data_IF_876254530398
#
_entry.id   IF_876254530398
#
_cell.length_a   1.000
_cell.length_b   1.000
_cell.length_c   1.000
_cell.angle_alpha   90.00
_cell.angle_beta   90.00
_cell.angle_gamma   90.00
#
_symmetry.space_group_name_H-M   'P 1'
#
loop_
_entity.id
_entity.type
_entity.pdbx_description
1 polymer ?
#
# COMPACT_ATOMS: atom_id res chain seq x y z
N UNK A 1 3.52 -30.29 -4.96
CA UNK A 1 3.12 -28.47 -5.06
C UNK A 1 2.27 -28.07 -6.22
N UNK A 2 0.96 -27.60 -5.26
CA UNK A 2 0.30 -27.19 -6.45
C UNK A 2 1.06 -25.70 -7.46
N UNK A 3 1.15 -26.07 -8.85
CA UNK A 3 1.77 -24.64 -9.13
C UNK A 3 0.59 -23.70 -9.20
N UNK A 4 0.73 -23.20 -7.84
CA UNK A 4 0.10 -22.01 -7.64
C UNK A 4 0.65 -20.33 -8.62
N UNK A 5 -0.69 -20.28 -9.23
CA UNK A 5 -0.57 -19.14 -10.18
C UNK A 5 -0.44 -17.71 -9.55
N UNK A 6 1.58 -18.08 -9.71
CA UNK A 6 2.33 -16.72 -9.13
C UNK A 6 1.71 -15.50 -9.95
N UNK A 7 1.72 -14.29 -9.14
CA UNK A 7 0.68 -13.30 -9.24
C UNK A 7 1.24 -13.01 -10.21
N UNK A 8 3.29 -12.63 -11.43
CA UNK A 8 3.78 -12.20 -11.52
C UNK A 8 3.68 -12.40 -13.49
N UNK A 9 3.55 -11.63 -14.17
CA UNK A 9 3.95 -11.43 -15.90
C UNK A 9 5.42 -10.86 -16.31
N UNK A 10 5.72 -11.06 -16.84
CA UNK A 10 6.79 -10.54 -17.75
C UNK A 10 6.87 -8.66 -17.75
N UNK A 11 7.28 -7.85 -17.72
CA UNK A 11 7.22 -6.23 -17.72
C UNK A 11 7.41 -6.12 -19.22
N UNK A 12 8.01 -6.88 -19.73
CA UNK A 12 8.51 -6.51 -21.30
C UNK A 12 7.59 -7.29 -22.32
N UNK A 13 7.26 -8.32 -21.70
CA UNK A 13 6.72 -9.24 -23.12
C UNK A 13 5.19 -9.55 -22.38
N UNK A 14 4.96 -9.05 -21.20
CA UNK A 14 3.15 -9.25 -20.73
C UNK A 14 3.12 -10.95 -20.66
N UNK A 15 3.85 -11.90 -20.62
CA UNK A 15 3.43 -13.57 -20.47
C UNK A 15 3.80 -13.99 -18.81
N UNK A 16 3.50 -14.72 -18.64
CA UNK A 16 3.07 -15.25 -17.05
C UNK A 16 4.61 -15.22 -16.82
N UNK A 17 5.08 -15.21 -15.76
CA UNK A 17 6.42 -15.65 -14.76
C UNK A 17 6.05 -16.28 -14.37
N UNK A 18 7.18 -17.83 -14.29
CA UNK A 18 7.67 -18.98 -13.13
C UNK A 18 8.35 -19.17 -12.87
N UNK A 19 8.71 -19.51 -11.47
CA UNK A 19 9.75 -19.75 -10.87
C UNK A 19 10.36 -19.28 -9.32
N UNK A 20 11.13 -19.74 -8.39
CA UNK A 20 11.09 -19.23 -7.66
C UNK A 20 12.44 -18.21 -7.55
N UNK A 21 13.67 -18.68 -7.56
CA UNK A 21 14.86 -17.96 -7.20
C UNK A 21 15.34 -17.06 -8.18
N UNK A 22 14.84 -17.48 -9.75
CA UNK A 22 14.44 -16.25 -10.63
C UNK A 22 13.22 -16.99 -11.30
N UNK A 23 12.41 -15.74 -11.86
CA UNK A 23 11.22 -15.16 -12.73
C UNK A 23 11.68 -15.43 -14.07
N UNK A 24 10.90 -15.98 -14.45
CA UNK A 24 11.60 -16.76 -15.64
C UNK A 24 10.06 -16.46 -16.98
N UNK A 25 9.61 -16.35 -17.90
CA UNK A 25 8.37 -16.30 -18.88
C UNK A 25 9.34 -17.12 -20.28
N UNK A 26 8.17 -17.72 -20.60
CA UNK A 26 8.60 -18.44 -22.10
C UNK A 26 9.24 -17.89 -23.17
N UNK A 27 9.45 -16.47 -23.36
CA UNK A 27 10.14 -15.35 -23.93
C UNK A 27 11.95 -15.64 -23.79
N UNK A 28 12.46 -16.22 -22.73
CA UNK A 28 14.04 -16.13 -22.00
C UNK A 28 13.73 -15.36 -21.00
N UNK A 29 12.82 -14.16 -21.03
CA UNK A 29 13.28 -12.82 -20.02
C UNK A 29 13.60 -13.45 -18.38
N UNK A 30 14.31 -13.10 -17.95
CA UNK A 30 14.68 -13.51 -16.42
C UNK A 30 15.13 -12.46 -15.35
N UNK A 31 14.34 -12.58 -13.74
CA UNK A 31 14.48 -12.08 -13.38
C UNK A 31 14.84 -12.32 -11.73
N UNK A 32 15.93 -12.41 -11.56
CA UNK A 32 16.14 -12.55 -10.18
C UNK A 32 15.83 -12.27 -8.92
N UNK A 33 15.66 -13.26 -7.85
CA UNK A 33 15.38 -12.66 -7.02
C UNK A 33 16.35 -11.87 -5.81
N UNK A 34 16.25 -11.27 -5.29
CA UNK A 34 17.07 -10.24 -4.62
C UNK A 34 17.04 -11.15 -3.23
N UNK A 35 18.15 -11.13 -2.13
CA UNK A 35 18.67 -11.57 -1.23
C UNK A 35 17.38 -11.60 -0.42
N UNK A 36 16.82 -10.62 -0.35
CA UNK A 36 15.78 -10.31 0.96
C UNK A 36 14.57 -10.70 0.38
N UNK A 37 14.20 -11.16 -0.64
CA UNK A 37 13.10 -12.33 -1.22
C UNK A 37 12.17 -11.44 -1.99
N UNK A 38 12.60 -10.19 -3.01
CA UNK A 38 11.76 -9.65 -3.40
C UNK A 38 12.20 -9.55 -5.00
N UNK A 39 11.39 -9.11 -6.04
CA UNK A 39 11.91 -9.35 -7.59
C UNK A 39 12.04 -7.94 -8.19
N UNK A 40 12.57 -7.36 -8.82
CA UNK A 40 12.78 -5.86 -9.44
C UNK A 40 12.08 -6.38 -10.89
N UNK A 41 10.85 -5.74 -11.23
CA UNK A 41 9.83 -5.76 -12.42
C UNK A 41 9.77 -4.70 -12.53
N UNK A 42 10.48 -3.89 -12.44
CA UNK A 42 10.51 -2.27 -13.13
C UNK A 42 10.95 -2.02 -13.78
N UNK A 43 11.05 -1.84 -15.39
CA UNK A 43 11.75 -1.81 -16.75
C UNK A 43 12.22 -0.66 -16.42
N UNK A 44 13.66 -0.37 -16.74
CA UNK A 44 14.31 1.36 -16.90
C UNK A 44 13.71 2.08 -17.43
N UNK A 45 13.31 2.20 -18.92
CA UNK A 45 12.04 2.48 -19.48
C UNK A 45 10.80 3.56 -19.07
N UNK A 46 10.39 2.34 -18.08
CA UNK A 46 9.37 2.80 -17.03
C UNK A 46 9.76 3.91 -16.17
N UNK A 47 11.16 4.19 -15.84
CA UNK A 47 11.68 5.32 -14.61
C UNK A 47 11.77 6.37 -15.40
N UNK A 48 11.67 7.93 -14.45
CA UNK A 48 11.99 9.22 -15.21
C UNK A 48 13.01 9.29 -14.44
N UNK A 49 13.61 8.84 -13.25
CA UNK A 49 14.64 9.31 -12.21
C UNK A 49 15.29 7.86 -11.93
N UNK A 50 16.43 8.37 -11.22
CA UNK A 50 17.34 6.58 -11.48
C UNK A 50 16.71 6.44 -9.88
N UNK A 51 15.87 6.77 -8.78
CA UNK A 51 15.51 6.09 -7.52
C UNK A 51 13.94 6.50 -8.01
N UNK A 52 13.21 6.33 -8.22
CA UNK A 52 11.60 6.54 -7.86
C UNK A 52 10.82 6.15 -6.95
N UNK A 53 10.57 6.83 -6.28
CA UNK A 53 9.42 6.89 -5.05
C UNK A 53 9.81 7.41 -3.99
N UNK A 54 9.49 6.90 -2.96
CA UNK A 54 9.97 7.73 -1.52
C UNK A 54 12.11 7.39 -1.51
N UNK A 55 12.15 8.25 -0.64
CA UNK A 55 13.76 8.13 -0.43
C UNK A 55 13.58 7.37 0.58
N UNK A 56 15.31 6.71 1.30
CA UNK A 56 15.45 6.09 1.65
C UNK A 56 15.15 6.36 3.52
N UNK A 57 15.24 8.18 3.81
CA UNK A 57 14.87 8.13 4.89
C UNK A 57 13.45 8.91 5.38
N UNK A 58 12.29 9.07 4.05
CA UNK A 58 11.01 8.73 4.57
C UNK A 58 10.60 7.21 4.28
N UNK A 59 11.39 6.18 3.83
CA UNK A 59 10.77 4.76 4.30
C UNK A 59 11.08 4.75 5.81
N UNK A 60 12.51 4.71 6.14
CA UNK A 60 12.77 4.89 7.67
C UNK A 60 11.51 5.59 8.58
N UNK A 61 11.45 7.13 8.07
CA UNK A 61 10.69 7.59 9.07
C UNK A 61 9.01 6.80 9.18
N UNK A 62 8.69 6.80 8.05
CA UNK A 62 7.28 6.23 7.95
C UNK A 62 7.33 5.20 8.70
N UNK A 63 8.18 3.74 8.50
CA UNK A 63 8.47 2.38 9.52
C UNK A 63 8.43 2.84 11.18
N UNK A 64 9.20 3.93 11.17
CA UNK A 64 9.42 4.37 12.69
C UNK A 64 8.13 4.38 13.00
N UNK A 65 7.55 5.21 12.64
CA UNK A 65 6.23 5.98 13.10
C UNK A 65 4.67 4.91 13.03
N UNK A 66 4.78 3.91 12.14
CA UNK A 66 3.78 3.07 11.73
C UNK A 66 4.14 1.96 13.06
N UNK A 67 5.42 1.23 12.91
CA UNK A 67 5.73 0.59 13.92
C UNK A 67 5.67 0.87 15.22
N UNK A 68 5.69 2.71 15.86
CA UNK A 68 5.37 2.74 16.95
C UNK A 68 4.19 2.41 17.43
N UNK A 69 3.26 2.01 16.18
CA UNK A 69 1.37 1.60 16.40
C UNK A 69 0.75 2.90 16.20
N UNK A 70 0.81 3.90 16.20
CA UNK A 70 0.02 5.34 15.98
C UNK A 70 -1.13 5.31 14.80
N UNK A 71 -0.78 3.83 13.97
CA UNK A 71 -1.57 3.70 13.28
C UNK A 71 -2.32 2.50 13.28
N UNK A 72 -2.53 1.62 14.72
CA UNK A 72 -2.99 0.20 14.68
C UNK A 72 -4.43 0.51 14.34
N UNK A 73 -5.40 1.46 14.62
CA UNK A 73 -6.45 1.72 13.84
C UNK A 73 -6.89 1.73 12.71
N UNK A 74 -5.83 1.68 11.47
CA UNK A 74 -6.16 1.69 10.17
C UNK A 74 -5.87 0.37 10.00
N UNK A 75 -4.82 -0.06 10.59
CA UNK A 75 -4.53 -1.77 10.51
C UNK A 75 -5.36 -2.79 10.45
N UNK A 76 -6.36 -2.50 11.83
CA UNK A 76 -7.10 -3.43 12.25
C UNK A 76 -8.20 -3.34 11.07
N UNK A 77 -8.60 -1.96 11.16
CA UNK A 77 -9.96 -2.06 10.35
C UNK A 77 -9.83 -2.42 9.02
N UNK A 78 -8.41 -2.41 7.93
CA UNK A 78 -8.14 -2.89 6.43
C UNK A 78 -7.79 -3.95 6.66
N UNK A 79 -7.80 -5.31 7.82
CA UNK A 79 -7.80 -6.53 8.01
C UNK A 79 -9.09 -7.09 8.00
N UNK A 80 -9.55 -6.34 8.97
CA UNK A 80 -11.13 -6.91 9.03
C UNK A 80 -11.88 -6.41 7.72
N UNK A 81 -11.44 -5.41 6.87
CA UNK A 81 -12.48 -5.58 5.70
C UNK A 81 -12.07 -6.38 4.84
N UNK A 82 -10.55 -6.51 4.53
CA UNK A 82 -10.16 -7.86 4.25
C UNK A 82 -11.04 -9.25 4.37
N UNK A 83 -11.35 -9.62 5.33
CA UNK A 83 -11.56 -10.79 5.82
C UNK A 83 -13.17 -10.69 5.42
N UNK A 84 -14.11 -9.40 5.58
CA UNK A 84 -15.50 -9.17 5.39
C UNK A 84 -15.37 -9.46 3.59
N UNK A 85 -15.05 -8.42 2.79
CA UNK A 85 -15.40 -8.52 1.91
C UNK A 85 -14.15 -9.23 0.64
N UNK A 86 -13.78 -10.15 1.65
CA UNK A 86 -12.67 -11.23 0.62
C UNK A 86 -13.22 -12.69 0.41
N UNK A 87 -13.65 -12.49 -1.13
CA UNK A 87 -14.51 -13.84 -1.42
C UNK A 87 -13.62 -15.00 -2.60
N UNK A 88 -12.63 -16.01 -1.65
CA UNK A 88 -11.88 -15.96 -2.40
C UNK A 88 -12.96 -17.71 -3.13
N UNK A 89 -12.30 -18.62 -4.37
CA UNK A 89 -13.02 -19.84 -4.56
C UNK A 89 -13.18 -20.53 -3.71
N UNK A 90 -14.36 -21.57 -3.66
CA UNK A 90 -14.14 -23.10 -2.93
C UNK A 90 -12.93 -23.53 -2.76
N UNK A 91 -12.09 -23.47 -1.64
CA UNK A 91 -10.71 -24.46 -1.24
C UNK A 91 -9.96 -23.84 -1.71
N UNK A 92 -9.83 -22.47 -2.05
CA UNK A 92 -8.89 -21.47 -2.55
C UNK A 92 -8.30 -20.55 -1.35
N UNK A 93 -7.01 -20.13 -1.21
CA UNK A 93 -6.47 -19.27 -0.72
C UNK A 93 -7.28 -17.42 -0.77
N UNK A 94 -7.28 -16.88 -0.37
CA UNK A 94 -7.81 -15.71 -0.79
C UNK A 94 -6.58 -14.49 -1.45
N UNK A 95 -6.82 -14.15 -3.01
CA UNK A 95 -5.50 -14.10 -3.35
C UNK A 95 -5.53 -12.25 -3.14
N UNK A 96 -4.70 -11.61 -2.80
CA UNK A 96 -4.57 -9.85 -1.78
C UNK A 96 -3.53 -9.34 -2.43
N UNK A 97 -3.81 -8.48 -3.40
CA UNK A 97 -2.85 -7.67 -4.22
C UNK A 97 -2.75 -6.19 -3.37
N UNK A 98 -1.51 -5.92 -2.58
CA UNK A 98 -1.65 -4.14 -2.19
C UNK A 98 -0.36 -3.81 -3.13
N UNK A 99 -1.14 -2.76 -3.94
CA UNK A 99 -0.72 -1.85 -4.71
C UNK A 99 -0.24 -0.52 -4.48
N UNK A 100 0.90 -0.07 -3.73
CA UNK A 100 1.77 0.73 -3.51
C UNK A 100 2.04 0.41 -1.87
N UNK A 101 2.48 -0.82 -1.45
CA UNK A 101 2.65 -1.38 -0.58
C UNK A 101 3.47 -1.30 0.73
N UNK A 102 4.27 0.07 0.38
CA UNK A 102 5.51 0.44 0.90
C UNK A 102 6.09 -0.44 1.65
N UNK A 103 6.34 -0.04 2.34
CA UNK A 103 7.40 -1.36 3.53
C UNK A 103 6.74 -2.23 4.50
N UNK A 104 5.44 -2.85 4.21
CA UNK A 104 4.87 -4.01 3.96
C UNK A 104 4.05 -3.99 5.13
N UNK A 105 3.54 -2.68 6.20
CA UNK A 105 3.66 -2.80 7.20
C UNK A 105 1.71 -2.84 7.42
N UNK A 106 0.61 -3.12 6.59
CA UNK A 106 -0.92 -2.79 6.22
C UNK A 106 -0.30 -4.48 6.22
N UNK A 107 0.18 -5.10 5.35
CA UNK A 107 0.48 -6.35 5.03
C UNK A 107 0.56 -7.57 6.22
N UNK A 108 1.42 -6.77 6.97
CA UNK A 108 1.78 -7.85 8.41
C UNK A 108 0.59 -7.85 9.05
N UNK A 109 -0.34 -6.75 9.07
CA UNK A 109 -1.28 -6.53 10.01
C UNK A 109 -2.75 -7.42 9.26
N UNK A 110 -2.60 -7.30 8.11
CA UNK A 110 -3.44 -8.37 7.39
C UNK A 110 -2.82 -9.76 7.83
N UNK A 111 -2.01 -9.77 7.27
CA UNK A 111 -0.99 -11.73 7.19
C UNK A 111 -1.89 -12.60 8.93
N UNK A 112 -1.77 -11.06 9.87
CA UNK A 112 -1.95 -11.82 11.38
C UNK A 112 -3.18 -12.11 11.54
N UNK A 113 -4.06 -11.15 10.81
CA UNK A 113 -5.69 -11.54 11.48
C UNK A 113 -6.50 -12.62 10.35
N UNK A 114 -5.72 -12.55 9.20
CA UNK A 114 -5.60 -14.05 8.53
C UNK A 114 -5.66 -15.15 9.21
N UNK A 115 -4.14 -15.25 9.64
CA UNK A 115 -3.72 -16.51 10.52
C UNK A 115 -4.83 -16.42 11.97
N UNK A 116 -4.99 -15.33 12.41
CA UNK A 116 -5.78 -15.56 14.09
C UNK A 116 -7.29 -16.38 13.30
N UNK A 117 -7.60 -15.70 12.06
CA UNK A 117 -9.05 -15.87 11.85
C UNK A 117 -8.84 -17.83 11.27
N UNK A 118 -7.98 -18.42 11.15
CA UNK A 118 -7.54 -19.54 10.37
C UNK A 118 -8.04 -19.69 9.20
N UNK A 119 -8.21 -18.79 8.37
CA UNK A 119 -8.02 -18.36 6.97
C UNK A 119 -6.80 -18.26 5.63
N UNK A 120 -6.89 -18.92 4.89
CA UNK A 120 -5.45 -19.02 3.92
C UNK A 120 -5.75 -18.14 2.65
N UNK A 121 -4.26 -17.00 3.11
CA UNK A 121 -4.19 -15.87 2.19
C UNK A 121 -3.21 -16.11 1.28
N UNK A 122 -3.14 -16.03 0.23
CA UNK A 122 -1.96 -15.56 -0.75
C UNK A 122 -1.72 -13.81 -1.35
N UNK A 123 -0.57 -13.09 -0.42
CA UNK A 123 -0.56 -11.93 -0.22
C UNK A 123 0.53 -11.69 -1.71
N UNK A 124 0.45 -11.05 -2.46
CA UNK A 124 1.21 -10.37 -3.28
C UNK A 124 1.29 -8.19 -3.11
N UNK A 125 2.50 -7.62 -3.21
CA UNK A 125 2.70 -6.49 -2.80
C UNK A 125 3.67 -5.81 -3.81
N UNK A 126 3.70 -4.71 -4.57
CA UNK A 126 4.23 -4.22 -4.99
C UNK A 126 4.36 -2.67 -4.56
N UNK A 127 5.85 -2.15 -4.72
CA UNK A 127 5.53 -0.60 -4.65
C UNK A 127 7.07 0.37 -6.06
N UNK A 128 7.17 1.15 -6.44
CA UNK A 128 7.94 1.93 -6.61
C UNK A 128 9.54 2.05 -6.11
N UNK A 129 9.37 2.18 -5.14
CA UNK A 129 10.42 2.49 -4.04
C UNK A 129 11.12 1.29 -3.54
N UNK A 130 12.18 0.94 -4.47
CA UNK A 130 13.10 -0.26 -3.94
C UNK A 130 13.26 -0.12 -2.39
N UNK A 131 13.34 0.90 -2.18
CA UNK A 131 13.56 0.39 -0.34
C UNK A 131 12.84 0.24 0.84
N UNK A 132 11.50 0.65 0.30
CA UNK A 132 10.21 0.25 1.22
C UNK A 132 10.11 -1.40 0.71
N UNK A 133 10.39 -2.25 -0.80
CA UNK A 133 10.06 -3.61 -1.24
C UNK A 133 10.87 -4.00 -0.07
N UNK A 134 12.22 -4.11 -0.16
CA UNK A 134 13.13 -4.77 0.59
C UNK A 134 12.92 -4.72 1.57
N UNK A 135 12.99 -4.08 2.52
CA UNK A 135 11.84 -4.42 4.11
C UNK A 135 10.78 -4.84 4.09
N UNK A 136 9.61 -4.59 3.37
CA UNK A 136 8.54 -5.48 3.16
C UNK A 136 8.77 -6.88 2.83
N UNK A 137 9.78 -7.19 2.13
CA UNK A 137 10.06 -8.93 1.68
C UNK A 137 10.62 -9.38 3.32
N UNK A 138 11.80 -8.50 3.68
CA UNK A 138 12.23 -9.32 5.00
C UNK A 138 11.28 -9.42 5.99
N UNK A 139 10.28 -8.11 5.95
CA UNK A 139 9.26 -8.00 6.94
C UNK A 139 8.25 -9.30 7.44
N UNK A 140 8.24 -9.74 5.95
CA UNK A 140 6.70 -11.07 5.69
C UNK A 140 7.38 -11.93 4.40
N UNK A 141 8.19 -12.81 4.73
CA UNK A 141 8.76 -13.07 3.78
C UNK A 141 7.90 -14.01 3.06
N UNK A 142 6.62 -14.43 3.74
CA UNK A 142 5.79 -15.27 3.28
C UNK A 142 4.43 -14.99 1.59
N UNK A 143 5.03 -13.67 1.90
CA UNK A 143 3.97 -13.02 0.43
C UNK A 143 5.28 -12.54 -0.40
N UNK A 144 4.74 -12.09 -1.72
CA UNK A 144 5.14 -11.55 -2.85
C UNK A 144 5.67 -10.47 -2.79
N UNK A 145 7.01 -9.73 -3.08
CA UNK A 145 7.32 -8.48 -3.30
C UNK A 145 7.62 -8.37 -4.35
N UNK A 146 7.68 -7.52 -5.37
CA UNK A 146 8.04 -6.73 -6.23
C UNK A 146 8.06 -5.07 -6.40
N UNK A 147 9.33 -4.99 -6.99
CA UNK A 147 9.31 -3.31 -7.06
C UNK A 147 8.74 -3.11 -8.46
N UNK A 148 7.61 -2.59 -8.84
CA UNK A 148 6.96 -2.16 -10.18
C UNK A 148 6.34 -0.82 -9.50
N UNK A 149 5.44 -0.41 -11.10
CA UNK A 149 4.57 0.67 -11.04
C UNK A 149 3.45 0.44 -11.33
N UNK A 150 2.67 1.35 -10.46
CA UNK A 150 1.27 1.05 -10.72
C UNK A 150 0.65 1.57 -11.43
N UNK A 151 0.96 2.08 -12.50
CA UNK A 151 0.59 2.60 -14.06
C UNK A 151 0.54 1.43 -14.98
N UNK A 152 1.45 0.46 -14.48
CA UNK A 152 1.55 -0.79 -15.62
C UNK A 152 2.55 -1.62 -14.51
N UNK A 153 1.57 -2.72 -13.84
CA UNK A 153 1.73 -3.55 -12.78
C UNK A 153 1.70 -4.96 -13.94
N UNK A 154 3.35 -5.84 -13.33
CA UNK A 154 3.45 -6.69 -13.66
C UNK A 154 2.49 -7.70 -13.18
N UNK A 155 1.02 -8.05 -12.70
CA UNK A 155 0.80 -8.77 -12.34
C UNK A 155 -0.63 -9.20 -13.75
N UNK A 156 -1.03 -10.87 -13.60
CA UNK A 156 -1.91 -11.25 -14.46
C UNK A 156 -3.33 -10.93 -14.44
N UNK A 157 -3.89 -10.70 -15.54
CA UNK A 157 -5.35 -10.17 -15.79
C UNK A 157 -6.29 -11.19 -14.39
N UNK A 158 -6.86 -10.66 -14.13
CA UNK A 158 -7.91 -11.37 -13.02
C UNK A 158 -7.11 -12.11 -12.11
N UNK A 159 -5.89 -12.09 -11.37
CA UNK A 159 -5.54 -12.40 -10.67
C UNK A 159 -6.03 -12.48 -9.20
N UNK A 160 -6.37 -11.05 -8.80
CA UNK A 160 -6.73 -10.32 -7.58
C UNK A 160 -8.18 -10.94 -6.74
N UNK A 161 -8.68 -11.48 -5.91
CA UNK A 161 -9.75 -11.53 -4.99
C UNK A 161 -9.98 -10.13 -4.20
N UNK A 162 -8.72 -9.73 -4.02
CA UNK A 162 -8.90 -8.16 -3.38
C UNK A 162 -7.86 -7.77 -3.42
N UNK A 163 -7.76 -5.91 -4.06
CA UNK A 163 -6.86 -5.47 -4.21
C UNK A 163 -6.90 -3.75 -3.11
N UNK A 164 -6.14 -3.87 -2.71
CA UNK A 164 -5.75 -2.38 -1.90
C UNK A 164 -5.25 -1.60 -3.04
N UNK A 165 -5.16 -0.42 -2.51
CA UNK A 165 -4.80 0.92 -2.88
C UNK A 165 -4.64 2.20 -1.31
N UNK A 166 -3.88 1.95 -0.92
CA UNK A 166 -3.46 2.36 0.73
C UNK A 166 -2.66 3.90 0.02
N UNK A 167 -3.19 5.34 0.08
CA UNK A 167 -2.52 6.72 0.09
C UNK A 167 -1.60 6.31 -1.47
N UNK A 168 -1.63 5.43 -2.62
CA UNK A 168 -1.20 5.01 -3.38
C UNK A 168 -1.89 5.67 -4.70
N UNK A 169 -0.99 6.18 -5.79
CA UNK A 169 -1.64 6.91 -7.12
C UNK A 169 -3.15 6.01 -7.54
N UNK A 170 -4.27 6.31 -7.68
CA UNK A 170 -4.92 5.67 -8.59
C UNK A 170 -4.88 5.24 -10.11
N UNK A 171 -4.54 3.59 -10.49
CA UNK A 171 -4.76 3.51 -11.58
C UNK A 171 -5.32 2.64 -12.11
N UNK A 172 -7.01 3.47 -12.54
CA UNK A 172 -8.42 2.64 -12.47
C UNK A 172 -7.96 1.38 -14.00
N UNK A 173 -7.18 1.80 -15.14
CA UNK A 173 -7.16 0.48 -16.02
C UNK A 173 -6.62 -0.48 -15.27
N UNK A 174 -5.22 -0.58 -14.39
CA UNK A 174 -4.74 -1.94 -14.35
C UNK A 174 -5.47 -2.13 -12.80
N UNK A 175 -6.29 -1.58 -11.99
CA UNK A 175 -6.85 -1.92 -11.02
C UNK A 175 -8.19 -3.07 -11.45
N UNK A 176 -8.80 -2.66 -12.52
CA UNK A 176 -9.88 -3.43 -13.44
C UNK A 176 -9.33 -4.78 -14.04
N UNK A 177 -7.92 -4.19 -14.74
CA UNK A 177 -7.28 -5.52 -15.19
C UNK A 177 -7.13 -6.32 -14.43
N UNK A 178 -6.24 -6.38 -13.32
CA UNK A 178 -5.58 -6.92 -12.34
C UNK A 178 -6.63 -8.05 -11.43
N UNK A 179 -7.67 -7.17 -10.99
CA UNK A 179 -8.85 -7.58 -10.37
C UNK A 179 -9.79 -8.94 -11.45
N UNK A 180 -10.20 -10.08 -10.98
CA UNK A 180 -10.99 -11.15 -10.96
C UNK A 180 -12.58 -10.58 -11.27
N UNK A 181 -13.63 -10.54 -12.00
CA UNK A 181 -15.01 -10.25 -11.87
C UNK A 181 -15.23 -10.37 -10.98
N UNK A 182 -16.32 -9.40 -10.49
CA UNK A 182 -16.78 -9.37 -8.83
C UNK A 182 -15.71 -9.50 -7.48
N UNK A 183 -14.45 -9.34 -8.22
CA UNK A 183 -13.35 -9.14 -7.26
C UNK A 183 -13.33 -7.33 -6.80
N UNK A 184 -12.77 -7.35 -5.67
CA UNK A 184 -12.78 -6.23 -4.27
C UNK A 184 -11.77 -4.98 -4.53
N UNK A 185 -12.12 -3.70 -4.65
CA UNK A 185 -11.28 -2.79 -4.66
C UNK A 185 -11.47 -2.16 -3.41
N UNK A 186 -10.35 -2.13 -2.46
CA UNK A 186 -10.29 -1.36 -1.33
C UNK A 186 -9.48 -0.16 -1.46
N UNK A 187 -10.34 1.19 -1.04
CA UNK A 187 -9.04 2.24 -1.21
C UNK A 187 -9.19 2.75 -0.19
N UNK A 188 -8.21 3.23 0.35
CA UNK A 188 -8.14 3.84 1.70
C UNK A 188 -7.20 5.36 1.61
N UNK A 189 -7.88 5.90 1.75
CA UNK A 189 -8.29 7.61 1.78
C UNK A 189 -7.93 8.49 3.41
N UNK A 190 -7.44 9.49 3.16
CA UNK A 190 -7.34 10.04 4.71
C UNK A 190 -8.62 11.16 4.48
N UNK A 191 -9.42 10.58 5.83
CA UNK A 191 -10.36 11.53 6.32
C UNK A 191 -10.32 13.46 6.51
N UNK A 192 -11.71 13.60 6.37
CA UNK A 192 -11.15 15.31 6.57
C UNK A 192 -10.61 16.09 7.36
N UNK A 193 -10.95 15.31 8.71
CA UNK A 193 -9.41 15.79 9.87
C UNK A 193 -8.24 15.07 9.53
N UNK A 194 -8.05 14.48 9.44
CA UNK A 194 -6.48 13.67 9.43
C UNK A 194 -5.62 14.39 9.16
N UNK A 195 -4.63 14.90 10.36
CA UNK A 195 -3.64 15.26 10.82
C UNK A 195 -4.11 17.03 10.74
N UNK A 196 -5.04 17.36 11.16
CA UNK A 196 -5.47 18.43 11.40
C UNK A 196 -4.68 19.36 12.20
N UNK A 197 -4.48 19.18 13.25
CA UNK A 197 -3.84 19.69 14.82
C UNK A 197 -2.23 20.14 14.31
N UNK A 198 -1.41 19.12 12.91
CA UNK A 198 -0.28 18.75 12.48
C UNK A 198 0.03 20.29 11.55
N UNK A 199 -1.23 19.94 11.01
CA UNK A 199 -1.63 21.28 9.58
C UNK A 199 -1.77 22.68 10.36
N UNK A 200 -2.58 23.18 11.78
CA UNK A 200 -2.89 24.01 12.10
C UNK A 200 -1.42 24.93 12.64
N UNK A 201 -0.40 23.61 12.78
CA UNK A 201 0.76 24.16 13.37
C UNK A 201 1.54 24.13 12.39
N UNK A 202 1.73 23.76 11.01
CA UNK A 202 2.54 24.37 9.96
C UNK A 202 2.02 25.06 8.99
N UNK A 203 1.02 25.60 8.81
CA UNK A 203 -0.18 26.61 8.22
C UNK A 203 -0.59 27.52 8.84
N UNK A 204 -0.68 28.86 8.28
CA UNK A 204 -1.19 30.00 8.91
C UNK A 204 -2.59 29.94 8.59
N UNK A 205 -3.19 29.66 7.26
CA UNK A 205 -4.00 28.79 7.45
C UNK A 205 -4.54 27.55 6.82
N UNK A 206 -4.77 26.89 8.05
CA UNK A 206 -4.82 25.00 8.02
C UNK A 206 -6.63 25.23 7.01
N UNK A 207 -6.30 23.76 6.50
CA UNK A 207 -7.98 23.39 5.63
C UNK A 207 -7.81 22.24 6.31
N UNK A 208 -8.87 21.08 5.84
CA UNK A 208 -9.40 19.99 5.49
C UNK A 208 -9.32 19.23 4.84
N UNK A 209 -8.93 17.95 4.76
CA UNK A 209 -8.82 17.06 3.36
C UNK A 209 -10.02 17.12 2.93
N UNK A 210 -10.10 17.68 1.52
CA UNK A 210 -11.62 17.14 0.41
C UNK A 210 -11.72 16.25 1.03
N UNK A 211 -13.61 15.85 0.77
CA UNK A 211 -13.77 14.46 0.94
C UNK A 211 -14.21 14.30 -0.45
N UNK A 212 -14.06 13.87 -1.29
CA UNK A 212 -14.89 13.99 -2.70
C UNK A 212 -15.47 12.66 -2.92
N UNK A 213 -16.43 12.67 -3.42
CA UNK A 213 -17.14 11.36 -3.99
C UNK A 213 -17.19 11.48 -5.48
N UNK A 214 -16.34 10.28 -5.91
CA UNK A 214 -16.04 9.84 -7.09
C UNK A 214 -16.74 8.42 -7.75
N UNK A 215 -17.14 8.39 -8.77
CA UNK A 215 -17.03 7.43 -9.03
C UNK A 215 -16.18 6.94 -10.49
N UNK A 216 -15.88 5.61 -10.39
CA UNK A 216 -15.13 4.88 -11.03
C UNK A 216 -15.63 3.83 -12.05
N UNK A 217 -15.70 4.41 -13.57
CA UNK A 217 -16.47 3.91 -14.28
C UNK A 217 -15.41 1.90 -14.44
N UNK A 218 -16.68 0.99 -14.55
CA UNK A 218 -16.10 -0.23 -14.23
C UNK A 218 -16.01 -0.79 -12.84
N UNK A 219 -15.96 0.08 -11.86
CA UNK A 219 -16.09 0.08 -10.31
C UNK A 219 -18.01 0.07 -10.02
N UNK A 220 -18.58 -0.66 -9.25
CA UNK A 220 -19.88 -0.35 -8.63
C UNK A 220 -19.13 0.49 -6.89
N UNK A 221 -19.57 0.92 -6.28
CA UNK A 221 -19.79 1.39 -4.98
C UNK A 221 -20.59 0.04 -3.89
N UNK A 222 -19.87 -0.62 -3.28
CA UNK A 222 -20.54 -1.51 -2.07
C UNK A 222 -20.73 -1.36 -0.60
N UNK A 223 -19.91 -0.12 -0.50
CA UNK A 223 -19.61 -0.08 1.11
C UNK A 223 -18.39 1.11 1.28
N UNK A 224 -18.32 1.72 2.73
CA UNK A 224 -17.61 2.89 2.82
C UNK A 224 -17.23 2.46 4.59
N UNK A 225 -16.20 2.60 5.04
CA UNK A 225 -16.02 2.71 6.70
C UNK A 225 -15.57 3.52 6.64
N UNK A 226 -15.32 4.64 7.65
CA UNK A 226 -14.46 5.67 8.18
C UNK A 226 -13.95 5.02 9.34
N UNK A 227 -12.96 5.41 10.18
CA UNK A 227 -12.40 5.28 11.24
C UNK A 227 -11.41 6.56 11.77
N UNK A 228 -11.26 6.81 12.92
CA UNK A 228 -11.50 7.73 13.27
C UNK A 228 -10.32 7.85 15.11
N UNK A 229 -9.92 8.70 15.29
CA UNK A 229 -8.79 8.07 16.80
C UNK A 229 -7.86 9.42 16.99
N UNK A 230 -7.53 10.13 17.90
CA UNK A 230 -6.49 10.67 18.15
C UNK A 230 -5.27 10.35 19.07
N UNK A 231 -4.19 10.60 18.65
CA UNK A 231 -2.87 10.22 18.61
C UNK A 231 -1.86 11.68 19.43
N UNK A 232 -1.38 11.22 20.60
CA UNK A 232 -0.23 12.08 21.07
C UNK A 232 1.14 11.27 20.58
N UNK A 233 2.00 12.09 19.71
CA UNK A 233 3.26 12.13 19.04
C UNK A 233 3.82 13.01 20.47
N UNK A 234 5.56 12.32 20.66
CA UNK A 234 6.23 12.79 21.73
C UNK A 234 7.60 13.64 20.39
N UNK A 235 7.88 14.73 20.72
CA UNK A 235 8.93 15.50 20.21
C UNK A 235 10.25 14.67 19.38
N UNK A 236 10.74 13.59 20.14
CA UNK A 236 11.68 12.62 19.07
C UNK A 236 11.01 11.82 17.80
N UNK A 237 9.32 11.65 17.78
CA UNK A 237 8.60 11.45 16.77
C UNK A 237 8.23 12.28 16.11
N UNK A 238 8.01 13.27 16.06
CA UNK A 238 7.37 14.10 15.27
C UNK A 238 8.03 14.75 13.90
N UNK A 239 9.27 15.01 13.59
CA UNK A 239 10.17 14.28 12.10
C UNK A 239 9.29 12.93 11.73
N UNK A 240 9.21 12.25 12.23
CA UNK A 240 9.12 10.82 11.58
C UNK A 240 7.99 10.99 10.83
N UNK A 241 6.76 11.71 11.33
CA UNK A 241 5.16 11.79 11.40
C UNK A 241 5.09 12.87 10.04
N UNK A 242 5.89 13.82 10.00
CA UNK A 242 5.84 14.58 9.30
C UNK A 242 6.79 14.25 7.97
N UNK A 243 7.83 13.79 8.21
CA UNK A 243 8.75 13.15 7.33
C UNK A 243 7.66 12.29 5.92
N UNK A 244 6.81 11.59 6.99
CA UNK A 244 6.07 10.15 5.93
C UNK A 244 5.02 11.22 5.29
N UNK A 245 4.77 12.18 5.20
CA UNK A 245 3.80 12.86 4.70
C UNK A 245 3.91 13.91 3.51
N UNK A 246 2.74 13.96 2.73
CA UNK A 246 3.12 15.03 1.47
C UNK A 246 3.44 16.49 2.05
N UNK A 247 3.08 16.54 3.00
CA UNK A 247 3.45 18.04 3.61
C UNK A 247 4.82 18.89 3.70
N UNK A 248 5.62 17.42 3.97
CA UNK A 248 6.95 17.96 4.17
C UNK A 248 7.92 18.36 3.34
N UNK A 249 7.29 18.20 1.86
CA UNK A 249 7.58 18.66 0.46
C UNK A 249 6.98 20.22 0.37
N UNK A 250 6.02 20.87 1.02
CA UNK A 250 5.20 21.39 0.62
C UNK A 250 5.28 23.04 1.69
N UNK A 251 5.63 22.13 2.84
CA UNK A 251 5.60 23.02 3.93
C UNK A 251 6.65 24.81 3.63
N UNK A 252 5.95 25.52 4.30
CA UNK A 252 7.62 26.75 4.70
C UNK A 252 8.17 26.26 5.72
N UNK A 253 9.59 26.84 5.63
CA UNK A 253 10.75 26.47 6.52
C UNK A 253 10.34 26.72 7.95
N UNK A 254 9.31 27.99 8.30
CA UNK A 254 9.23 28.27 9.55
C UNK A 254 7.77 27.25 10.24
N UNK A 255 6.84 26.87 9.62
CA UNK A 255 5.92 25.78 9.64
C UNK A 255 6.55 24.79 10.21
N UNK A 256 7.62 24.18 9.61
CA UNK A 256 8.41 23.18 10.13
C UNK A 256 9.19 23.33 10.74
N UNK A 257 9.58 24.73 11.64
CA UNK A 257 10.76 24.74 12.74
C UNK A 257 9.74 24.92 13.97
N UNK A 258 8.17 25.22 13.62
CA UNK A 258 7.45 25.58 14.67
C UNK A 258 7.36 24.00 15.41
N UNK A 259 6.38 23.56 14.38
CA UNK A 259 6.67 21.79 14.38
C UNK A 259 7.53 21.28 15.40
N UNK A 260 9.10 20.93 15.03
CA UNK A 260 10.12 20.48 15.71
C UNK A 260 10.65 21.48 16.85
N UNK A 261 9.61 22.32 17.33
CA UNK A 261 9.95 23.13 18.71
C UNK A 261 9.07 22.48 19.68
N UNK A 262 7.56 21.90 19.52
CA UNK A 262 7.06 21.03 19.83
C UNK A 262 7.67 20.31 21.37
N UNK A 263 6.99 19.95 21.98
CA UNK A 263 7.45 19.05 23.05
C UNK A 263 6.77 17.51 22.39
N UNK A 264 5.56 17.83 22.30
CA UNK A 264 4.35 16.75 21.75
C UNK A 264 3.31 17.28 20.53
N UNK A 265 2.56 16.91 20.08
CA UNK A 265 1.52 16.78 19.62
C UNK A 265 0.52 15.88 19.23
N UNK A 266 -0.37 16.51 20.12
CA UNK A 266 -1.82 15.57 19.85
C UNK A 266 -2.55 15.97 18.81
N UNK A 267 -2.93 14.95 17.78
CA UNK A 267 -3.46 15.17 16.49
C UNK A 267 -4.71 13.58 16.14
N UNK A 268 -5.74 14.57 15.56
CA UNK A 268 -6.63 13.68 15.01
C UNK A 268 -6.22 12.74 13.83
N UNK A 269 -6.25 11.45 13.94
CA UNK A 269 -5.94 10.44 12.82
C UNK A 269 -7.34 10.06 12.21
N UNK A 270 -7.98 10.43 11.19
CA UNK A 270 -9.09 9.51 10.58
C UNK A 270 -8.80 9.52 9.13
N UNK A 271 -9.55 8.33 8.66
CA UNK A 271 -9.24 7.18 7.54
C UNK A 271 -10.76 7.28 6.89
N UNK A 272 -11.11 7.22 5.21
CA UNK A 272 -12.00 6.07 5.08
C UNK A 272 -11.64 5.00 4.22
N UNK A 273 -11.81 3.85 4.35
CA UNK A 273 -12.08 3.17 3.29
C UNK A 273 -13.22 3.18 2.16
N UNK A 274 -13.38 2.86 1.08
CA UNK A 274 -13.94 3.16 -0.07
C UNK A 274 -13.86 1.78 -0.77
N UNK A 275 -15.06 1.18 -0.52
CA UNK A 275 -15.42 -0.29 -0.95
C UNK A 275 -15.92 -0.83 -2.54
N UNK A 276 -15.29 -1.20 -3.15
CA UNK A 276 -16.12 -1.04 -4.88
C UNK A 276 -15.69 -2.76 -5.26
N UNK A 277 -16.88 -3.15 -5.84
CA UNK A 277 -16.75 -4.24 -6.65
C UNK A 277 -16.41 -3.93 -8.05
N UNK A 278 -15.91 -4.70 -9.04
CA UNK A 278 -15.21 -4.99 -10.14
C UNK A 278 -16.75 -5.33 -11.04
N UNK A 279 -17.40 -4.65 -11.89
CA UNK A 279 -18.56 -4.85 -12.77
C UNK A 279 -18.04 -6.19 -13.90
#
# INVERSE_FOLDING_TARGET
>A
MAEGFAPWCCPLCGAPLAGDNALKCPSGHSFDRAKEGYWHLLPVQNTRTKAPGDSREMVAARRAFLSAGYYGIFGQALGELCLAYGQPKVGEPLRLLDAGCGEGWYDRCIAQQFEEAGRPLELAGFDIAKPAVRLAAKALPSARYAVASSFHQPVRTGWADVLLNCFSPFAQEEFLRVLRPGGRLIYAVPGAEHLFQMKAVLYEKPYKNPVQEVAYPGFEAIGEREVSGSITVPAGQLEALFAMTPYYWKTPRDGAARLAALPELTTDISFRFLIFEKK
#
